data_IF_266506594228
#
_entry.id   IF_266506594228
#
_cell.length_a   1.000
_cell.length_b   1.000
_cell.length_c   1.000
_cell.angle_alpha   90.00
_cell.angle_beta   90.00
_cell.angle_gamma   90.00
#
_symmetry.space_group_name_H-M   'P 1'
#
loop_
_entity.id
_entity.type
_entity.pdbx_description
1 polymer ?
#
# COMPACT_ATOMS: atom_id res chain seq x y z
N UNK A 1 81.40 22.51 49.95
CA UNK A 1 81.76 22.31 48.85
C UNK A 1 83.24 20.89 48.90
N UNK A 2 82.84 19.84 47.96
CA UNK A 2 82.56 20.10 46.59
C UNK A 2 81.91 19.61 45.10
N UNK A 3 81.51 20.12 44.03
CA UNK A 3 82.12 19.43 42.89
C UNK A 3 80.81 18.32 42.28
N UNK A 4 80.54 18.51 40.82
CA UNK A 4 80.46 17.36 39.88
C UNK A 4 79.02 17.60 39.94
N UNK A 5 77.90 18.03 38.86
CA UNK A 5 78.39 18.10 37.46
C UNK A 5 78.30 17.11 36.32
N UNK A 6 77.38 16.16 35.75
CA UNK A 6 77.66 15.91 34.45
C UNK A 6 76.24 14.63 34.10
N UNK A 7 75.85 14.72 32.83
CA UNK A 7 75.20 13.85 31.90
C UNK A 7 73.80 13.20 32.43
N UNK A 8 72.77 14.03 31.40
CA UNK A 8 72.70 13.04 30.06
C UNK A 8 71.61 11.34 30.55
N UNK A 9 70.54 11.25 30.58
CA UNK A 9 69.99 9.82 29.60
C UNK A 9 68.28 10.34 29.46
N UNK A 10 68.19 10.18 28.15
CA UNK A 10 66.69 10.08 27.59
C UNK A 10 65.82 9.04 28.58
N UNK A 11 64.85 9.08 29.00
CA UNK A 11 63.77 7.55 28.85
C UNK A 11 62.54 8.01 28.91
N UNK A 12 61.26 7.76 28.86
CA UNK A 12 59.64 7.36 28.63
C UNK A 12 59.19 8.93 27.91
N UNK A 13 57.94 8.36 27.20
CA UNK A 13 57.32 7.33 26.63
C UNK A 13 56.26 7.46 25.63
N UNK A 14 56.35 6.69 24.70
CA UNK A 14 55.31 6.88 23.45
C UNK A 14 53.99 6.53 24.11
N UNK A 15 53.28 7.15 24.55
CA UNK A 15 51.51 6.94 24.48
C UNK A 15 51.26 6.87 23.37
N UNK A 16 50.82 5.94 23.08
CA UNK A 16 50.12 5.77 21.37
C UNK A 16 48.95 6.19 21.68
N UNK A 17 48.11 7.18 20.66
CA UNK A 17 46.93 7.55 20.74
C UNK A 17 46.31 6.76 19.03
N UNK A 18 45.67 5.73 19.07
CA UNK A 18 44.85 5.13 18.21
C UNK A 18 43.60 6.10 18.26
N UNK A 19 43.53 6.80 17.18
CA UNK A 19 42.48 7.95 17.25
C UNK A 19 40.70 6.84 16.00
N UNK A 20 40.86 5.76 16.52
CA UNK A 20 39.37 5.10 15.28
C UNK A 20 38.98 5.82 14.75
N UNK A 21 38.52 6.46 13.84
CA UNK A 21 37.44 7.17 13.19
C UNK A 21 36.47 6.38 12.89
N UNK A 22 35.28 6.29 13.76
CA UNK A 22 34.11 5.34 13.73
C UNK A 22 33.46 5.90 12.35
N UNK A 23 33.69 5.22 11.40
CA UNK A 23 32.36 5.36 10.08
C UNK A 23 31.35 5.57 10.45
N UNK A 24 30.52 6.05 10.87
CA UNK A 24 28.94 5.63 11.06
C UNK A 24 28.26 5.35 9.44
N UNK A 25 28.31 4.03 9.36
CA UNK A 25 28.19 3.87 8.07
C UNK A 25 26.49 3.82 8.16
N UNK A 26 25.88 4.66 7.48
CA UNK A 26 24.54 4.95 6.93
C UNK A 26 24.06 3.87 6.47
N UNK A 27 23.08 2.80 6.98
CA UNK A 27 22.58 1.73 6.09
C UNK A 27 21.17 2.39 5.67
N UNK A 28 21.20 1.76 4.07
CA UNK A 28 20.27 2.20 3.09
C UNK A 28 18.55 2.35 3.66
N UNK A 29 18.14 2.70 4.82
CA UNK A 29 17.01 3.21 5.28
C UNK A 29 15.79 3.42 4.40
N UNK A 30 15.81 3.73 3.14
CA UNK A 30 15.39 4.54 2.44
C UNK A 30 14.61 3.78 1.20
N UNK A 31 15.07 2.66 0.71
CA UNK A 31 14.52 2.10 -0.53
C UNK A 31 13.17 1.20 -0.23
N UNK A 32 13.72 0.20 0.82
CA UNK A 32 12.66 -0.60 1.25
C UNK A 32 11.20 -0.34 1.84
N UNK A 33 11.25 1.03 2.20
CA UNK A 33 10.78 1.82 3.57
C UNK A 33 9.20 2.48 2.35
N UNK A 34 10.28 3.21 0.99
CA UNK A 34 9.60 3.91 0.48
C UNK A 34 8.20 3.39 -0.69
N UNK A 35 9.33 1.45 -0.91
CA UNK A 35 8.14 0.85 -1.48
C UNK A 35 7.20 0.18 -1.19
N UNK A 36 7.24 0.12 0.19
CA UNK A 36 5.84 -0.25 0.45
C UNK A 36 4.64 0.51 1.26
N UNK A 37 4.67 1.83 0.57
CA UNK A 37 3.93 2.78 0.49
C UNK A 37 3.21 3.26 -0.50
N UNK A 38 2.47 4.40 -1.09
CA UNK A 38 1.75 5.22 -1.88
C UNK A 38 2.83 6.64 -1.90
N UNK A 39 3.14 6.94 -2.88
CA UNK A 39 3.80 8.55 -3.25
C UNK A 39 3.10 9.40 -2.90
N UNK A 40 2.39 9.45 -2.98
CA UNK A 40 1.51 10.78 -3.03
C UNK A 40 0.63 10.40 -1.54
N UNK A 41 -0.52 9.20 -1.06
CA UNK A 41 -1.04 9.45 0.02
C UNK A 41 -0.40 8.44 0.80
N UNK A 42 0.78 8.42 1.08
CA UNK A 42 1.32 7.27 2.10
C UNK A 42 0.38 6.34 2.24
N UNK A 43 -0.57 5.38 1.86
CA UNK A 43 -1.45 4.65 1.96
C UNK A 43 -0.47 3.10 2.22
N UNK A 44 -0.94 2.24 2.53
CA UNK A 44 -0.02 1.17 2.79
C UNK A 44 -1.11 -0.24 2.57
N UNK A 45 -0.31 -1.55 2.04
CA UNK A 45 -1.29 -2.60 2.29
C UNK A 45 -1.50 -3.51 3.65
N UNK A 46 -2.60 -3.35 3.98
CA UNK A 46 -3.33 -3.57 5.19
C UNK A 46 -3.33 -4.87 5.70
N UNK A 47 -2.29 -5.22 6.38
CA UNK A 47 -1.94 -6.70 6.65
C UNK A 47 -3.44 -7.42 6.97
N UNK A 48 -3.57 -8.79 6.90
CA UNK A 48 -4.30 -9.52 7.12
C UNK A 48 -5.88 -9.21 6.07
N UNK A 49 -5.77 -8.25 5.23
CA UNK A 49 -6.94 -7.22 4.65
C UNK A 49 -7.73 -8.32 3.49
N UNK A 50 -6.80 -9.84 3.05
CA UNK A 50 -7.49 -10.77 2.67
C UNK A 50 -8.75 -11.42 3.44
N UNK A 51 -8.55 -11.56 4.54
CA UNK A 51 -9.83 -12.13 5.41
C UNK A 51 -10.92 -11.24 5.61
N UNK A 52 -10.56 -10.05 4.96
CA UNK A 52 -12.30 -8.61 5.47
C UNK A 52 -13.24 -9.24 4.71
N UNK A 53 -14.24 -9.01 5.04
CA UNK A 53 -15.85 -9.36 4.62
C UNK A 53 -15.74 -8.29 3.08
N UNK A 54 -16.86 -9.54 2.09
CA UNK A 54 -16.69 -8.74 1.05
C UNK A 54 -17.92 -7.94 1.15
N UNK A 55 -17.46 -6.69 0.88
CA UNK A 55 -18.72 -5.60 0.82
C UNK A 55 -19.37 -6.18 -1.20
N UNK A 56 -18.69 -6.21 -2.40
CA UNK A 56 -19.60 -6.43 -3.38
C UNK A 56 -18.48 -7.37 -4.35
N UNK A 57 -18.86 -7.74 -5.91
CA UNK A 57 -18.25 -8.34 -6.67
C UNK A 57 -18.42 -7.66 -7.98
N UNK A 58 -17.57 -7.54 -8.40
CA UNK A 58 -17.98 -6.82 -10.02
C UNK A 58 -16.87 -6.81 -11.09
N UNK A 59 -17.32 -6.91 -12.66
CA UNK A 59 -16.58 -7.24 -14.05
C UNK A 59 -16.64 -5.97 -14.38
N UNK A 60 -15.09 -5.96 -14.78
CA UNK A 60 -14.88 -4.60 -15.65
C UNK A 60 -14.80 -5.08 -17.04
N UNK A 61 -15.37 -5.00 -18.21
CA UNK A 61 -15.12 -5.11 -19.37
C UNK A 61 -14.39 -4.47 -20.23
N UNK A 62 -14.08 -4.98 -21.48
CA UNK A 62 -12.90 -4.34 -22.30
C UNK A 62 -11.94 -3.82 -22.24
N UNK A 63 -11.41 -3.33 -21.62
CA UNK A 63 -9.79 -3.27 -21.96
C UNK A 63 -8.39 -3.51 -20.77
N UNK A 64 -9.79 -3.57 -19.90
CA UNK A 64 -8.92 -4.21 -18.41
C UNK A 64 -9.48 -5.56 -18.53
N UNK A 65 -11.01 -5.96 -18.57
CA UNK A 65 -11.40 -7.09 -18.78
C UNK A 65 -10.95 -8.27 -17.36
N UNK A 66 -11.29 -7.41 -16.59
CA UNK A 66 -11.12 -8.56 -15.10
C UNK A 66 -12.48 -8.28 -13.78
N UNK A 67 -11.78 -9.29 -13.11
CA UNK A 67 -13.24 -9.61 -12.05
C UNK A 67 -12.59 -9.34 -11.14
N UNK A 68 -13.04 -8.63 -9.83
CA UNK A 68 -12.82 -8.22 -8.81
C UNK A 68 -13.60 -8.86 -7.53
N UNK A 69 -13.10 -8.65 -6.13
CA UNK A 69 -13.55 -8.61 -4.53
C UNK A 69 -13.17 -7.15 -4.37
N UNK A 70 -14.66 -6.53 -3.70
CA UNK A 70 -14.30 -5.75 -3.02
C UNK A 70 -14.59 -6.05 -1.66
N UNK A 71 -13.38 -5.64 -0.97
CA UNK A 71 -13.44 -5.64 1.00
C UNK A 71 -13.33 -5.11 1.47
N UNK A 72 -13.97 -5.07 3.00
CA UNK A 72 -14.09 -3.76 3.57
C UNK A 72 -13.60 -4.03 4.69
N UNK A 73 -12.70 -3.20 5.51
CA UNK A 73 -12.82 -3.55 7.14
C UNK A 73 -14.05 -3.46 8.15
N UNK A 74 -14.04 -3.60 9.25
CA UNK A 74 -15.10 -3.68 9.97
C UNK A 74 -15.94 -2.54 10.19
N UNK A 75 -15.21 -1.18 10.15
CA UNK A 75 -15.82 0.37 9.74
C UNK A 75 -16.32 0.60 8.70
N UNK A 76 -15.93 -0.19 7.67
CA UNK A 76 -16.62 -0.37 6.17
C UNK A 76 -17.73 -0.89 5.98
N UNK A 77 -17.68 -1.80 7.04
CA UNK A 77 -18.93 -3.23 6.78
C UNK A 77 -19.74 -2.74 7.53
N UNK A 78 -19.86 -2.02 8.84
CA UNK A 78 -20.97 -1.07 9.40
C UNK A 78 -21.81 0.03 8.59
N UNK A 79 -20.54 0.40 8.02
CA UNK A 79 -21.25 1.70 7.18
C UNK A 79 -21.95 1.21 5.71
N UNK A 80 -21.17 0.57 4.96
CA UNK A 80 -21.93 -0.18 4.46
C UNK A 80 -23.20 -1.05 4.51
N UNK A 81 -23.49 -1.79 5.31
CA UNK A 81 -24.66 -2.55 6.00
C UNK A 81 -25.77 -1.18 6.49
N UNK A 82 -25.46 -0.26 7.11
CA UNK A 82 -26.28 0.99 7.79
C UNK A 82 -26.69 1.79 6.28
N UNK A 83 -26.08 1.82 5.25
CA UNK A 83 -26.28 2.77 4.37
C UNK A 83 -25.58 3.80 4.67
N UNK A 84 -24.85 4.63 5.27
CA UNK A 84 -24.37 5.34 5.98
C UNK A 84 -22.90 5.89 4.82
N UNK A 85 -23.55 7.18 4.35
CA UNK A 85 -22.46 8.11 3.78
C UNK A 85 -23.01 9.43 4.69
N UNK A 86 -21.79 10.19 4.15
CA UNK A 86 -20.63 9.82 3.64
C UNK A 86 -20.11 8.79 4.85
N UNK A 87 -18.69 7.84 4.16
CA UNK A 87 -18.50 6.92 4.95
C UNK A 87 -17.24 7.44 6.42
N UNK A 88 -17.24 7.08 7.39
CA UNK A 88 -16.58 7.46 8.32
C UNK A 88 -15.10 7.18 8.42
N UNK A 89 -14.09 8.02 9.07
CA UNK A 89 -12.58 7.92 9.20
C UNK A 89 -12.33 6.87 9.64
N UNK A 90 -11.16 5.99 9.04
CA UNK A 90 -10.78 4.98 9.31
C UNK A 90 -11.63 3.85 8.48
N UNK A 91 -12.80 4.36 7.20
CA UNK A 91 -12.74 3.21 6.17
C UNK A 91 -11.86 2.93 5.95
N UNK A 92 -11.80 1.92 5.44
CA UNK A 92 -10.84 1.10 4.73
C UNK A 92 -11.43 -0.01 3.22
N UNK A 93 -11.24 0.44 2.31
CA UNK A 93 -11.80 -0.41 0.86
C UNK A 93 -10.50 -1.05 0.46
N UNK A 94 -10.53 -2.43 0.07
CA UNK A 94 -9.37 -3.28 -0.36
C UNK A 94 -10.63 -3.92 -2.00
N UNK A 95 -10.17 -3.47 -3.10
CA UNK A 95 -10.33 -4.28 -3.98
C UNK A 95 -9.14 -4.69 -4.85
N UNK A 96 -9.35 -6.30 -4.95
CA UNK A 96 -8.58 -7.28 -5.20
C UNK A 96 -9.20 -7.62 -6.69
N UNK A 97 -8.30 -7.79 -7.71
CA UNK A 97 -8.21 -7.97 -8.96
C UNK A 97 -7.52 -9.04 -10.02
N UNK A 98 -8.21 -9.80 -10.48
CA UNK A 98 -7.57 -10.79 -11.47
C UNK A 98 -8.35 -10.74 -12.92
N UNK A 99 -7.74 -11.22 -13.50
CA UNK A 99 -8.00 -11.56 -15.01
C UNK A 99 -9.51 -12.44 -14.99
N UNK A 100 -10.73 -11.74 -16.13
CA UNK A 100 -11.22 -12.64 -16.29
C UNK A 100 -11.12 -13.74 -16.99
N UNK A 101 -11.29 -14.71 -16.38
CA UNK A 101 -11.02 -16.21 -18.00
C UNK A 101 -11.57 -16.83 -17.73
N UNK A 102 -12.15 -17.99 -18.83
CA UNK A 102 -12.89 -19.09 -19.14
C UNK A 102 -12.18 -20.08 -18.77
N UNK A 103 -13.06 -20.93 -17.79
CA UNK A 103 -12.35 -22.33 -17.23
C UNK A 103 -12.60 -23.28 -18.32
N UNK A 104 -12.15 -23.66 -18.77
CA UNK A 104 -11.94 -25.08 -20.03
C UNK A 104 -12.69 -26.36 -19.16
N UNK A 105 -11.79 -26.26 -18.19
CA UNK A 105 -12.59 -27.84 -17.40
C UNK A 105 -13.87 -27.08 -16.77
N UNK A 106 -14.52 -26.33 -16.61
CA UNK A 106 -15.89 -26.13 -16.03
C UNK A 106 -16.80 -26.00 -17.35
N UNK A 107 -16.35 -25.21 -18.57
CA UNK A 107 -17.10 -25.85 -19.58
C UNK A 107 -17.13 -26.85 -19.95
N UNK A 108 -16.16 -27.63 -20.25
CA UNK A 108 -16.45 -29.09 -20.69
C UNK A 108 -17.52 -30.08 -19.59
N UNK A 109 -17.73 -29.47 -18.16
CA UNK A 109 -18.97 -30.14 -18.09
C UNK A 109 -20.63 -29.91 -18.15
N UNK A 110 -20.14 -28.29 -18.42
CA UNK A 110 -21.45 -27.66 -19.20
C UNK A 110 -21.66 -28.31 -20.61
N UNK A 111 -20.72 -28.45 -21.72
CA UNK A 111 -20.61 -28.81 -23.07
C UNK A 111 -20.56 -27.05 -23.44
N UNK A 112 -20.45 -26.17 -23.14
CA UNK A 112 -20.72 -24.53 -23.61
C UNK A 112 -19.61 -23.88 -22.78
N UNK A 113 -19.33 -22.68 -23.58
CA UNK A 113 -18.72 -21.50 -23.06
C UNK A 113 -19.49 -21.05 -21.97
N UNK A 114 -19.86 -20.82 -20.34
CA UNK A 114 -20.36 -20.76 -19.49
C UNK A 114 -19.57 -19.81 -18.55
N UNK A 115 -18.54 -21.10 -18.28
CA UNK A 115 -17.51 -20.71 -16.74
C UNK A 115 -16.78 -19.99 -17.20
N UNK A 116 -16.73 -18.29 -16.07
CA UNK A 116 -15.18 -18.12 -15.66
C UNK A 116 -14.85 -17.91 -14.40
N UNK A 117 -13.86 -18.08 -14.15
CA UNK A 117 -13.42 -17.71 -12.72
C UNK A 117 -12.19 -16.56 -12.89
N UNK A 118 -11.37 -16.42 -11.35
CA UNK A 118 -10.20 -15.69 -11.50
C UNK A 118 -8.92 -16.23 -12.16
N UNK A 119 -8.18 -15.67 -13.29
CA UNK A 119 -7.09 -16.28 -13.33
C UNK A 119 -6.03 -15.60 -12.30
N UNK A 120 -5.09 -15.05 -13.24
CA UNK A 120 -3.59 -14.58 -12.33
C UNK A 120 -4.23 -13.04 -11.80
N UNK A 121 -3.68 -13.05 -10.74
CA UNK A 121 -4.04 -11.30 -10.08
C UNK A 121 -3.62 -10.48 -10.57
N UNK A 122 -3.97 -9.15 -10.78
CA UNK A 122 -3.36 -8.02 -11.29
C UNK A 122 -2.45 -6.75 -10.52
N UNK A 123 -3.82 -6.56 -9.52
CA UNK A 123 -3.40 -5.61 -8.71
C UNK A 123 -4.43 -5.90 -7.62
N UNK A 124 -3.76 -5.07 -5.69
CA UNK A 124 -4.72 -4.43 -5.01
C UNK A 124 -5.01 -3.28 -5.19
N UNK A 125 -5.86 -2.40 -5.32
CA UNK A 125 -5.86 -1.50 -4.50
C UNK A 125 -6.49 -0.97 -3.79
N UNK A 126 -6.70 -0.12 -2.23
CA UNK A 126 -6.81 0.28 -1.39
C UNK A 126 -7.05 1.99 -1.72
N UNK A 127 -8.32 2.03 -0.57
CA UNK A 127 -8.80 3.70 -0.62
C UNK A 127 -9.14 3.64 1.13
N UNK A 128 -8.18 4.39 1.28
CA UNK A 128 -8.94 4.91 3.08
C UNK A 128 -9.37 6.41 3.03
N UNK A 129 -10.42 6.41 3.87
CA UNK A 129 -10.96 7.56 4.64
C UNK A 129 -10.13 8.00 5.67
N UNK A 130 -9.67 9.33 5.54
CA UNK A 130 -9.28 9.98 6.72
C UNK A 130 -8.93 11.58 6.82
N UNK A 131 -10.46 11.96 6.97
CA UNK A 131 -10.45 13.27 6.71
C UNK A 131 -9.13 14.43 6.95
N UNK A 132 -8.55 14.20 8.17
CA UNK A 132 -7.85 15.13 8.56
C UNK A 132 -6.02 15.08 7.59
N UNK A 133 -5.90 13.43 7.19
CA UNK A 133 -4.71 13.26 6.59
C UNK A 133 -4.92 13.50 5.26
N UNK A 134 -6.09 13.97 4.69
CA UNK A 134 -6.45 13.74 3.04
C UNK A 134 -7.42 14.96 2.96
N UNK A 135 -7.12 16.57 3.28
CA UNK A 135 -7.98 17.36 3.34
C UNK A 135 -8.22 17.56 1.65
N UNK A 136 -7.27 17.54 0.68
CA UNK A 136 -7.53 18.10 -0.57
C UNK A 136 -8.27 16.83 -1.53
N UNK A 137 -8.68 15.78 -1.25
CA UNK A 137 -9.08 15.21 -1.46
C UNK A 137 -10.27 14.14 -1.00
N UNK A 138 -11.33 15.34 -0.59
CA UNK A 138 -12.48 14.59 0.23
C UNK A 138 -12.31 13.71 0.86
N UNK A 139 -11.29 13.80 1.79
CA UNK A 139 -10.61 12.55 3.19
C UNK A 139 -10.24 11.28 2.60
N UNK A 140 -10.22 11.28 0.89
CA UNK A 140 -9.95 9.89 0.13
C UNK A 140 -8.04 9.70 0.15
N UNK A 141 -7.64 8.45 0.73
CA UNK A 141 -6.17 8.43 -0.60
C UNK A 141 -6.47 6.96 -0.83
N UNK A 142 -5.66 7.01 -1.62
CA UNK A 142 -5.22 5.81 -2.57
C UNK A 142 -3.96 5.62 -2.92
N UNK A 143 -4.19 4.12 -3.23
CA UNK A 143 -2.33 3.39 -3.43
C UNK A 143 -3.40 2.01 -4.34
N UNK A 144 -2.69 1.78 -5.46
CA UNK A 144 -2.44 0.33 -5.99
C UNK A 144 -0.67 -0.50 -5.79
N UNK A 145 -1.06 -1.78 -5.45
CA UNK A 145 -0.18 -2.48 -5.43
C UNK A 145 -0.24 -3.72 -5.84
N UNK A 146 1.16 -3.82 -6.87
CA UNK A 146 1.62 -5.20 -7.66
C UNK A 146 1.19 -6.51 -7.21
N UNK A 147 0.96 -6.95 -7.80
CA UNK A 147 1.10 -8.97 -7.38
C UNK A 147 2.32 -9.29 -5.94
N UNK A 148 3.55 -8.62 -5.95
CA UNK A 148 4.36 -9.17 -5.17
C UNK A 148 4.21 -7.93 -3.71
N UNK A 149 3.01 -7.65 -3.63
CA UNK A 149 2.51 -6.72 -2.71
C UNK A 149 3.67 -5.17 -2.55
N UNK A 150 4.13 -4.84 -3.53
CA UNK A 150 5.05 -3.65 -3.66
C UNK A 150 4.08 -2.33 -4.36
N UNK A 151 4.05 -1.09 -3.73
CA UNK A 151 3.45 -0.11 -3.81
C UNK A 151 4.11 0.61 -5.48
N UNK A 152 2.95 0.33 -5.89
CA UNK A 152 3.08 1.17 -7.52
C UNK A 152 3.07 2.71 -7.01
N UNK A 153 4.81 3.11 -7.52
CA UNK A 153 5.16 4.55 -7.29
C UNK A 153 4.80 5.87 -8.39
N UNK A 154 4.37 5.27 -9.12
CA UNK A 154 3.31 6.00 -10.11
C UNK A 154 2.82 6.91 -9.53
N UNK A 155 3.20 8.55 -9.20
CA UNK A 155 2.80 9.82 -8.60
C UNK A 155 1.46 9.94 -10.00
N UNK A 156 1.11 9.95 -11.41
CA UNK A 156 0.16 10.08 -12.17
C UNK A 156 -0.53 8.85 -12.26
N UNK A 157 -0.40 8.09 -11.39
CA UNK A 157 -1.25 6.90 -11.61
C UNK A 157 -2.18 6.89 -10.89
N UNK A 158 -1.58 7.34 -9.23
CA UNK A 158 -2.03 7.24 -7.93
C UNK A 158 -3.19 8.45 -7.59
N UNK A 159 -2.54 10.11 -8.47
CA UNK A 159 -3.41 10.95 -8.67
C UNK A 159 -4.88 10.77 -9.27
N UNK A 160 -4.37 10.43 -10.59
CA UNK A 160 -5.50 9.69 -11.51
C UNK A 160 -6.67 8.81 -10.58
N UNK A 161 -6.51 8.12 -9.42
CA UNK A 161 -7.48 7.71 -8.55
C UNK A 161 -8.34 8.47 -8.04
N UNK A 162 -8.10 9.19 -7.58
CA UNK A 162 -8.95 10.49 -6.93
C UNK A 162 -10.13 11.46 -8.26
N UNK A 163 -8.91 11.40 -9.16
CA UNK A 163 -9.41 12.23 -10.28
C UNK A 163 -10.95 11.34 -11.18
N UNK A 164 -10.60 10.07 -10.88
CA UNK A 164 -11.44 9.37 -11.51
C UNK A 164 -12.46 9.01 -10.80
N UNK A 165 -12.40 8.81 -9.27
CA UNK A 165 -13.46 8.61 -8.20
C UNK A 165 -14.24 9.63 -8.29
N UNK A 166 -13.69 11.31 -8.24
CA UNK A 166 -14.27 12.40 -8.43
C UNK A 166 -15.71 12.73 -9.24
N UNK A 167 -15.94 11.83 -10.36
CA UNK A 167 -16.61 12.10 -11.35
C UNK A 167 -17.94 11.16 -10.88
N UNK A 168 -18.17 10.51 -9.84
CA UNK A 168 -19.24 9.66 -8.78
C UNK A 168 -20.14 10.90 -8.56
N UNK A 169 -21.28 10.50 -8.21
CA UNK A 169 -22.60 11.64 -7.78
C UNK A 169 -22.02 11.96 -6.46
N UNK A 170 -22.20 13.52 -6.44
CA UNK A 170 -21.51 13.82 -4.88
C UNK A 170 -22.19 12.85 -3.14
N UNK A 171 -23.33 12.04 -3.64
CA UNK A 171 -23.86 11.47 -2.69
C UNK A 171 -23.56 9.79 -1.96
N UNK A 172 -22.12 9.69 -3.49
CA UNK A 172 -22.09 8.59 -3.42
C UNK A 172 -20.59 8.46 -2.36
N UNK A 173 -20.13 9.28 -2.11
CA UNK A 173 -19.44 9.62 -0.92
C UNK A 173 -17.64 9.01 -1.78
N UNK A 174 -17.40 8.94 -3.29
CA UNK A 174 -16.45 9.12 -3.97
C UNK A 174 -16.19 7.29 -4.36
N UNK A 175 -17.29 6.45 -3.42
CA UNK A 175 -16.95 4.73 -3.62
C UNK A 175 -17.96 4.44 -4.82
N UNK A 176 -17.66 3.30 -5.92
CA UNK A 176 -18.36 2.65 -6.69
C UNK A 176 -18.74 1.99 -6.67
N UNK A 177 -19.17 1.01 -5.64
CA UNK A 177 -19.68 -0.23 -4.71
C UNK A 177 -20.79 0.27 -3.87
N UNK A 178 -21.32 -0.77 -3.80
CA UNK A 178 -22.77 -0.73 -3.21
C UNK A 178 -22.39 -1.92 -2.58
N UNK A 179 -23.58 -2.24 -0.86
CA UNK A 179 -23.38 -3.37 -0.43
C UNK A 179 -23.85 -4.51 -1.31
N UNK A 180 -23.84 -5.58 -1.88
CA UNK A 180 -24.00 -6.88 -2.44
C UNK A 180 -24.44 -7.74 -1.21
N UNK A 181 -26.00 -7.46 -0.70
CA UNK A 181 -26.70 -8.52 0.30
C UNK A 181 -27.17 -9.67 -0.15
#
# INVERSE_FOLDING_TARGET
MPYRLLFVAAMALIVGGVITLGAFASEPATREASASRSPVFGVTLPEGYRNWQTISVAHEAGNNNDIRVILGNDVAMKAFRAGQVPYPDGTIIARLAWKYESSARNNAIFGRDQSFVAGEPTNVQISVKDSKRFPDTDGWGYAQFENDGTANQSVALVNACYACHKKLPAGSDLVFSSYSK
#
